data_IF_757366614309
#
_entry.id   IF_757366614309
#
_cell.length_a   1.000
_cell.length_b   1.000
_cell.length_c   1.000
_cell.angle_alpha   90.00
_cell.angle_beta   90.00
_cell.angle_gamma   90.00
#
_symmetry.space_group_name_H-M   'P 1'
#
loop_
_entity.id
_entity.type
_entity.pdbx_description
1 polymer ?
#
# COMPACT_ATOMS: atom_id res chain seq x y z
N UNK A 1 -10.25 -18.97 0.74
CA UNK A 1 -11.14 -17.56 0.04
C UNK A 1 -11.52 -17.05 1.86
N UNK A 2 -11.28 -17.73 2.67
CA UNK A 2 -11.54 -16.86 4.32
C UNK A 2 -10.50 -15.36 4.50
N UNK A 3 -9.35 -15.49 3.41
CA UNK A 3 -7.69 -14.66 4.41
C UNK A 3 -8.30 -13.37 2.84
N UNK A 4 -8.76 -12.98 2.08
CA UNK A 4 -8.56 -11.99 0.75
C UNK A 4 -9.63 -10.90 1.62
N UNK A 5 -10.69 -11.38 2.65
CA UNK A 5 -11.50 -10.38 3.96
C UNK A 5 -10.88 -9.89 5.07
N UNK A 6 -9.29 -10.37 5.06
CA UNK A 6 -8.68 -9.49 6.16
C UNK A 6 -8.02 -8.72 5.34
N UNK A 7 -7.73 -8.57 4.24
CA UNK A 7 -6.61 -7.11 3.43
C UNK A 7 -7.58 -6.08 3.44
N UNK A 8 -8.89 -5.84 3.16
CA UNK A 8 -9.72 -4.67 2.75
C UNK A 8 -9.93 -3.78 4.07
N UNK A 9 -9.83 -4.71 5.40
CA UNK A 9 -9.76 -3.40 6.45
C UNK A 9 -8.38 -2.51 7.04
N UNK A 10 -7.38 -2.96 5.81
CA UNK A 10 -6.44 -2.24 6.29
C UNK A 10 -5.94 -1.21 5.14
N UNK A 11 -6.66 -1.37 4.16
CA UNK A 11 -6.74 -0.36 2.90
C UNK A 11 -8.09 1.05 3.67
N UNK A 12 -9.18 0.76 4.04
CA UNK A 12 -10.03 1.00 4.54
C UNK A 12 -9.47 1.99 5.28
N UNK A 13 -8.84 1.61 6.78
CA UNK A 13 -7.53 2.45 7.64
C UNK A 13 -7.00 3.03 6.82
N UNK A 14 -6.18 3.21 6.21
CA UNK A 14 -5.58 4.50 5.25
C UNK A 14 -6.00 5.22 4.51
N UNK A 15 -6.96 4.95 3.96
CA UNK A 15 -8.10 5.71 3.50
C UNK A 15 -8.93 6.09 4.40
N UNK A 16 -9.05 6.16 5.82
CA UNK A 16 -9.76 6.61 6.55
C UNK A 16 -8.85 7.92 7.18
N UNK A 17 -8.03 7.64 7.35
CA UNK A 17 -6.13 8.80 7.60
C UNK A 17 -6.12 9.43 6.53
N UNK A 18 -5.93 8.98 5.66
CA UNK A 18 -6.04 10.04 4.68
C UNK A 18 -6.72 10.94 3.67
N UNK A 19 -7.67 10.34 4.08
CA UNK A 19 -9.16 11.54 4.19
C UNK A 19 -9.04 12.34 4.88
N UNK A 20 -9.25 11.92 6.31
CA UNK A 20 -9.36 12.90 7.10
C UNK A 20 -8.20 13.87 7.20
N UNK A 21 -6.72 13.91 6.76
CA UNK A 21 -5.40 14.73 6.69
C UNK A 21 -5.95 15.80 5.62
N UNK A 22 -6.72 14.92 4.54
CA UNK A 22 -7.32 15.96 3.02
C UNK A 22 -8.09 16.90 3.94
N UNK A 23 -9.03 16.54 4.64
CA UNK A 23 -10.32 17.09 4.95
C UNK A 23 -9.11 18.33 5.66
N UNK A 24 -8.59 18.32 6.73
CA UNK A 24 -7.92 19.11 7.55
C UNK A 24 -6.79 19.74 6.74
N UNK A 25 -6.24 19.91 5.64
CA UNK A 25 -5.29 20.69 4.83
C UNK A 25 -6.18 21.46 3.80
N UNK A 26 -7.14 20.88 3.80
CA UNK A 26 -8.26 21.33 2.34
C UNK A 26 -8.66 22.96 2.75
N UNK A 27 -8.87 23.54 2.30
CA UNK A 27 -9.74 24.84 2.41
C UNK A 27 -11.15 24.33 2.41
N UNK A 28 -12.16 24.75 3.18
CA UNK A 28 -13.60 24.41 3.29
C UNK A 28 -14.65 24.85 1.86
N UNK A 29 -15.49 23.96 1.40
CA UNK A 29 -16.31 23.79 0.60
C UNK A 29 -15.47 24.30 -1.04
N UNK A 30 -13.91 24.17 -1.12
CA UNK A 30 -13.29 24.26 -2.31
C UNK A 30 -13.03 22.97 -2.59
N UNK A 31 -13.33 22.45 -3.88
CA UNK A 31 -13.03 21.34 -4.83
C UNK A 31 -11.64 21.32 -5.17
N UNK A 32 -11.10 22.48 -5.02
CA UNK A 32 -9.85 22.27 -6.28
C UNK A 32 -8.75 22.36 -4.89
N UNK A 33 -9.31 22.72 -3.87
CA UNK A 33 -8.14 22.94 -2.45
C UNK A 33 -8.15 21.49 -2.29
N UNK A 34 -9.26 20.71 -1.92
CA UNK A 34 -9.86 19.09 -1.99
C UNK A 34 -8.54 18.26 -2.58
N UNK A 35 -8.78 18.46 -4.49
CA UNK A 35 -8.19 17.79 -4.94
C UNK A 35 -6.55 17.77 -4.89
N UNK A 36 -5.85 19.65 -4.73
CA UNK A 36 -4.51 19.94 -4.59
C UNK A 36 -4.02 18.88 -2.90
N UNK A 37 -5.29 18.88 -2.04
CA UNK A 37 -4.40 18.39 -0.79
C UNK A 37 -4.46 16.68 -0.66
N UNK A 38 -5.29 16.22 -1.65
CA UNK A 38 -5.35 15.16 -2.28
C UNK A 38 -3.65 14.27 -2.76
N UNK A 39 -4.14 14.96 -3.86
CA UNK A 39 -2.45 14.54 -4.90
C UNK A 39 -1.34 14.80 -3.62
N UNK A 40 -1.05 15.87 -2.94
CA UNK A 40 0.31 16.54 -2.48
C UNK A 40 0.07 15.44 -0.86
N UNK A 41 -1.19 14.64 -0.10
CA UNK A 41 -0.54 14.02 0.72
C UNK A 41 -0.59 12.73 0.45
N UNK A 42 -1.24 11.98 -0.61
CA UNK A 42 -1.04 10.70 -0.97
C UNK A 42 0.17 10.42 -1.54
N UNK A 43 1.11 11.56 -1.54
CA UNK A 43 2.48 11.13 -2.27
C UNK A 43 3.33 11.21 -1.20
N UNK A 44 2.91 11.71 -0.02
CA UNK A 44 3.59 11.32 1.04
C UNK A 44 3.08 10.41 1.99
N UNK A 45 1.69 9.94 1.97
CA UNK A 45 1.56 9.40 3.01
C UNK A 45 1.52 7.58 3.12
N UNK A 46 2.31 7.05 4.14
CA UNK A 46 2.81 5.54 4.28
C UNK A 46 1.74 5.06 5.58
N UNK A 47 0.70 3.97 4.75
CA UNK A 47 0.15 3.83 5.87
C UNK A 47 0.47 2.03 5.95
N UNK A 48 -0.85 1.18 6.82
CA UNK A 48 -0.42 0.30 6.91
C UNK A 48 0.42 -0.83 5.63
N UNK A 49 -0.57 -0.30 5.36
CA UNK A 49 -0.08 -0.97 3.42
C UNK A 49 0.18 -0.29 2.65
N UNK A 50 1.08 0.52 3.14
CA UNK A 50 2.45 1.38 2.04
C UNK A 50 2.51 2.07 1.96
N UNK A 51 3.29 2.78 0.71
CA UNK A 51 3.09 4.04 0.04
C UNK A 51 1.96 4.30 -0.46
N UNK A 52 0.98 5.55 -0.42
CA UNK A 52 -0.44 5.80 -1.00
C UNK A 52 -0.10 6.32 -2.57
N UNK A 53 1.09 6.56 -3.16
CA UNK A 53 1.39 7.87 -4.12
C UNK A 53 -0.03 7.13 -5.31
N UNK A 54 -0.91 8.30 -5.85
CA UNK A 54 -1.60 7.58 -6.97
C UNK A 54 -0.87 8.54 -8.48
N UNK A 55 -1.41 7.64 -9.61
CA UNK A 55 -1.48 7.90 -10.74
C UNK A 55 -2.22 8.78 -11.09
N UNK A 56 -2.60 9.31 -12.59
CA UNK A 56 -3.53 10.36 -12.66
C UNK A 56 -4.91 9.25 -13.15
N UNK A 57 -4.90 8.34 -12.85
CA UNK A 57 -6.25 7.55 -12.65
C UNK A 57 -6.46 7.77 -11.23
N UNK A 58 -5.91 7.90 -10.18
CA UNK A 58 -6.52 7.59 -9.31
C UNK A 58 -5.79 6.43 -8.47
N UNK A 59 -5.18 5.64 -9.24
CA UNK A 59 -4.90 4.01 -8.44
C UNK A 59 -3.05 4.47 -7.78
N UNK A 60 -2.85 3.25 -7.45
CA UNK A 60 -1.98 3.59 -6.59
C UNK A 60 -0.54 2.82 -7.18
N UNK A 61 0.27 3.52 -7.38
CA UNK A 61 1.88 3.82 -8.64
C UNK A 61 2.41 2.72 -7.76
N UNK A 62 2.69 1.64 -6.69
CA UNK A 62 3.14 0.86 -6.51
C UNK A 62 2.09 -0.15 -5.13
N UNK A 63 3.01 -0.88 -5.05
CA UNK A 63 2.23 -2.24 -4.40
C UNK A 63 3.55 -2.95 -4.14
N UNK A 64 3.47 -3.57 -2.74
CA UNK A 64 4.96 -4.29 -2.33
C UNK A 64 3.65 -6.01 -1.81
N UNK A 65 4.13 -6.63 -2.41
CA UNK A 65 4.46 -8.20 -2.95
C UNK A 65 5.55 -9.04 -1.89
N UNK A 66 4.41 -9.79 -0.74
CA UNK A 66 4.80 -11.43 -0.27
C UNK A 66 5.31 -12.13 -0.88
N UNK A 67 6.32 -12.89 -1.49
CA UNK A 67 6.12 -13.97 -2.39
C UNK A 67 6.44 -15.02 -1.30
N UNK A 68 5.63 -15.90 -1.62
CA UNK A 68 5.87 -17.28 -1.42
C UNK A 68 5.72 -18.56 -1.96
N UNK A 69 6.66 -19.32 -1.41
CA UNK A 69 7.24 -20.46 -2.19
C UNK A 69 7.03 -22.00 -1.25
N UNK A 70 6.48 -22.84 -1.98
CA UNK A 70 6.09 -24.21 -1.21
C UNK A 70 7.99 -24.74 -0.54
N UNK A 71 8.29 -24.79 0.27
CA UNK A 71 8.95 -25.76 0.68
C UNK A 71 9.06 -26.93 1.51
N UNK A 72 9.98 -27.95 0.61
CA UNK A 72 9.82 -29.81 1.87
C UNK A 72 10.45 -29.39 3.07
N UNK A 73 10.27 -29.95 3.75
CA UNK A 73 11.21 -30.19 4.54
C UNK A 73 10.35 -32.03 5.07
N UNK A 74 11.29 -32.96 4.79
CA UNK A 74 11.28 -34.50 5.34
C UNK A 74 10.36 -34.79 4.61
N UNK A 75 9.63 -34.45 3.31
CA UNK A 75 8.52 -35.00 3.34
C UNK A 75 7.29 -34.53 3.00
N UNK A 76 7.16 -33.10 4.16
CA UNK A 76 6.09 -32.41 4.30
C UNK A 76 6.28 -30.94 3.36
N UNK A 77 5.02 -30.59 3.17
CA UNK A 77 5.44 -29.29 2.20
C UNK A 77 4.52 -28.52 2.87
N UNK A 78 5.51 -27.18 3.05
CA UNK A 78 4.71 -25.92 3.96
C UNK A 78 5.00 -24.46 3.15
N UNK A 79 4.22 -23.63 3.01
CA UNK A 79 3.96 -22.17 2.69
C UNK A 79 5.22 -21.62 3.30
N UNK A 80 6.37 -21.25 2.54
CA UNK A 80 7.24 -20.55 3.09
C UNK A 80 7.15 -18.57 2.44
N UNK A 81 7.24 -17.71 3.38
CA UNK A 81 7.64 -16.77 2.82
C UNK A 81 9.15 -16.52 2.22
N UNK A 82 9.31 -16.48 0.98
CA UNK A 82 10.48 -16.88 0.29
C UNK A 82 11.29 -15.25 0.01
N UNK A 83 10.48 -14.59 -0.26
CA UNK A 83 10.77 -12.94 -0.44
C UNK A 83 9.87 -12.24 -0.81
N UNK A 84 10.18 -10.81 -0.08
CA UNK A 84 9.18 -9.25 -0.30
C UNK A 84 9.45 -8.74 -1.80
N UNK A 85 8.89 -7.89 -2.47
CA UNK A 85 8.97 -7.31 -3.89
C UNK A 85 8.54 -5.78 -2.86
N UNK A 86 9.17 -4.80 -3.15
CA UNK A 86 8.66 -3.16 -2.26
C UNK A 86 9.48 -2.38 -2.97
N UNK A 87 8.56 -1.32 -3.24
CA UNK A 87 8.47 0.04 -3.76
C UNK A 87 9.11 1.30 -2.94
N UNK A 88 10.30 1.89 -2.92
CA UNK A 88 10.11 3.28 -1.96
C UNK A 88 10.12 4.54 -2.82
N UNK A 89 9.01 5.32 -3.03
CA UNK A 89 8.55 6.18 -3.60
C UNK A 89 10.31 6.69 -4.58
N UNK A 90 10.59 6.98 -6.09
CA UNK A 90 11.87 7.46 -6.39
C UNK A 90 12.95 6.74 -6.39
N UNK A 91 12.53 5.28 -6.11
CA UNK A 91 13.58 4.26 -6.26
C UNK A 91 12.92 2.99 -7.00
N UNK A 92 13.50 2.46 -7.60
CA UNK A 92 13.37 0.98 -8.43
C UNK A 92 12.64 0.56 -7.38
N UNK A 93 11.79 -0.85 -7.78
CA UNK A 93 11.84 -1.85 -7.24
C UNK A 93 12.18 -2.96 -6.75
N UNK A 94 12.53 -3.30 -5.68
CA UNK A 94 13.65 -4.10 -4.65
C UNK A 94 12.73 -5.65 -4.61
N UNK A 95 13.78 -6.67 -5.11
CA UNK A 95 13.45 -7.66 -4.61
C UNK A 95 14.35 -8.08 -3.24
N UNK A 96 13.81 -8.75 -2.50
CA UNK A 96 14.34 -9.01 -1.10
C UNK A 96 13.92 -10.15 -0.56
N UNK A 97 15.43 -10.93 -0.47
CA UNK A 97 14.28 -12.03 -0.09
C UNK A 97 15.13 -12.52 1.45
N UNK A 98 13.98 -13.76 1.90
CA UNK A 98 13.84 -13.58 3.45
C UNK A 98 15.07 -15.31 3.63
N UNK A 99 15.53 -14.56 4.91
CA UNK A 99 16.80 -15.80 5.08
C UNK A 99 15.98 -16.59 6.41
#
# INVERSE_FOLDING_TARGET
MARLLKHMHWAAYDVLWLATFVDLDAVPENDESTKLAMNTLSDTYFGVTGWTKLDENGDRVHWDYDIWAISENNGNYEWRLDARYQVDPGEEGKLMYVE
#
